data_IF_413147618097
#
_entry.id   IF_413147618097
#
_cell.length_a   1.000
_cell.length_b   1.000
_cell.length_c   1.000
_cell.angle_alpha   90.00
_cell.angle_beta   90.00
_cell.angle_gamma   90.00
#
_symmetry.space_group_name_H-M   'P 1'
#
loop_
_entity.id
_entity.type
_entity.pdbx_description
1 polymer ?
#
# COMPACT_ATOMS: atom_id res chain seq x y z
N UNK A 1 -36.38 40.15 3.33
CA UNK A 1 -35.11 39.96 2.43
C UNK A 1 -33.86 39.27 2.53
N UNK A 2 -33.30 39.04 3.48
CA UNK A 2 -31.90 38.72 4.32
C UNK A 2 -32.34 37.06 4.66
N UNK A 3 -33.24 36.57 4.77
CA UNK A 3 -33.19 34.79 4.77
C UNK A 3 -32.50 33.65 3.36
N UNK A 4 -33.58 34.37 2.29
CA UNK A 4 -33.75 33.90 0.96
C UNK A 4 -32.23 33.99 0.78
N UNK A 5 -31.39 35.00 0.40
CA UNK A 5 -30.08 35.11 0.53
C UNK A 5 -29.18 34.10 0.74
N UNK A 6 -29.13 33.88 2.15
CA UNK A 6 -28.42 32.77 3.37
C UNK A 6 -28.74 31.89 2.53
N UNK A 7 -30.03 31.28 2.21
CA UNK A 7 -30.06 29.64 1.85
C UNK A 7 -29.55 29.42 0.27
N UNK A 8 -29.90 30.69 -0.10
CA UNK A 8 -29.15 30.59 -2.16
C UNK A 8 -27.45 30.47 -1.57
N UNK A 9 -27.02 30.92 -0.73
CA UNK A 9 -25.29 30.72 -1.13
C UNK A 9 -24.75 29.26 -0.04
N UNK A 10 -26.05 29.10 0.65
CA UNK A 10 -25.65 27.74 1.17
C UNK A 10 -25.81 26.66 0.03
N UNK A 11 -26.73 26.70 -0.38
CA UNK A 11 -27.23 25.70 -1.44
C UNK A 11 -25.67 25.54 -2.73
N UNK A 12 -25.28 26.75 -2.91
CA UNK A 12 -24.49 27.01 -4.32
C UNK A 12 -22.63 26.62 -3.27
N UNK A 13 -22.68 26.89 -2.17
CA UNK A 13 -21.68 26.40 -1.37
C UNK A 13 -21.83 24.97 -1.15
N UNK A 14 -22.54 24.09 -0.73
CA UNK A 14 -22.67 23.10 -1.01
C UNK A 14 -22.34 22.03 -1.98
N UNK A 15 -23.25 22.86 -3.50
CA UNK A 15 -23.23 21.91 -4.67
C UNK A 15 -21.89 22.26 -4.72
N UNK A 16 -20.76 23.16 -4.79
CA UNK A 16 -19.26 23.08 -5.44
C UNK A 16 -18.41 22.09 -4.39
N UNK A 17 -19.01 22.07 -3.34
CA UNK A 17 -18.09 21.08 -2.21
C UNK A 17 -18.51 19.81 -3.33
N UNK A 18 -19.80 19.46 -2.92
CA UNK A 18 -20.24 17.69 -3.90
C UNK A 18 -19.30 18.26 -5.16
N UNK A 19 -19.13 19.10 -6.36
CA UNK A 19 -18.84 19.16 -7.30
C UNK A 19 -16.83 18.49 -7.26
N UNK A 20 -16.12 19.16 -6.31
CA UNK A 20 -14.79 18.88 -5.75
C UNK A 20 -14.77 17.78 -5.17
N UNK A 21 -15.38 17.13 -4.63
CA UNK A 21 -15.59 15.60 -3.66
C UNK A 21 -15.67 14.40 -5.10
N UNK A 22 -16.59 15.04 -5.76
CA UNK A 22 -16.37 14.20 -7.36
C UNK A 22 -15.48 14.00 -7.82
N UNK A 23 -15.37 15.20 -8.16
CA UNK A 23 -14.02 15.44 -8.87
C UNK A 23 -12.80 14.57 -8.51
N UNK A 24 -12.49 14.22 -7.02
CA UNK A 24 -11.20 14.14 -6.54
C UNK A 24 -11.65 12.45 -6.21
N UNK A 25 -12.28 11.94 -6.28
CA UNK A 25 -13.19 10.56 -6.13
C UNK A 25 -12.30 10.13 -7.73
N UNK A 26 -13.55 10.85 -8.59
CA UNK A 26 -12.97 10.46 -10.31
C UNK A 26 -11.64 10.64 -10.69
N UNK A 27 -10.70 11.33 -10.37
CA UNK A 27 -9.41 11.14 -10.49
C UNK A 27 -9.03 9.69 -9.58
N UNK A 28 -8.76 9.36 -8.24
CA UNK A 28 -8.54 8.17 -7.51
C UNK A 28 -9.08 7.33 -8.17
N UNK A 29 -10.45 7.24 -8.78
CA UNK A 29 -11.05 5.90 -8.98
C UNK A 29 -9.95 6.22 -10.67
N UNK A 30 -10.17 6.81 -11.18
CA UNK A 30 -9.34 6.95 -13.28
C UNK A 30 -7.74 6.36 -12.81
N UNK A 31 -7.26 6.59 -11.68
CA UNK A 31 -5.93 6.66 -11.71
C UNK A 31 -5.36 5.18 -10.86
N UNK A 32 -6.35 4.32 -10.31
CA UNK A 32 -6.69 3.14 -9.67
C UNK A 32 -6.83 2.64 -10.74
N UNK A 33 -8.04 2.89 -12.07
CA UNK A 33 -8.25 1.62 -13.14
C UNK A 33 -7.05 1.80 -13.92
N UNK A 34 -6.46 2.76 -14.60
CA UNK A 34 -5.23 2.66 -15.20
C UNK A 34 -4.19 2.18 -14.98
N UNK A 35 -4.17 2.42 -13.68
CA UNK A 35 -2.71 1.35 -13.05
C UNK A 35 -3.10 0.11 -13.22
N UNK A 36 -3.95 -0.31 -13.02
CA UNK A 36 -4.71 -1.99 -12.72
C UNK A 36 -4.80 -2.24 -14.42
N UNK A 37 -5.27 -1.56 -15.15
CA UNK A 37 -5.05 -2.36 -16.41
C UNK A 37 -3.09 -2.31 -17.18
N UNK A 38 -2.46 -0.93 -16.70
CA UNK A 38 -0.64 -1.41 -16.58
C UNK A 38 -0.01 -2.05 -15.53
N UNK A 39 -0.60 -3.10 -14.78
CA UNK A 39 -0.07 -3.82 -13.75
C UNK A 39 -0.76 -4.84 -14.78
N UNK A 40 -1.56 -5.31 -15.13
CA UNK A 40 -2.46 -6.53 -16.11
C UNK A 40 -1.71 -6.49 -16.85
N UNK A 41 -1.47 -5.56 -18.08
CA UNK A 41 -0.60 -5.49 -19.47
C UNK A 41 0.71 -5.95 -19.12
N UNK A 42 2.06 -5.51 -17.99
CA UNK A 42 2.84 -5.97 -17.15
C UNK A 42 3.10 -8.02 -16.86
N UNK A 43 1.53 -8.31 -17.16
CA UNK A 43 1.86 -9.70 -16.18
C UNK A 43 1.94 -9.67 -14.76
N UNK A 44 1.67 -8.54 -14.49
CA UNK A 44 2.37 -8.20 -12.66
C UNK A 44 0.76 -8.36 -11.94
N UNK A 45 0.68 -8.82 -11.04
CA UNK A 45 -0.52 -9.31 -9.74
C UNK A 45 -1.11 -7.96 -9.72
N UNK A 46 -2.24 -7.38 -10.20
CA UNK A 46 -3.20 -6.19 -9.77
C UNK A 46 -2.98 -5.89 -8.09
N UNK A 47 -3.64 -7.01 -7.53
CA UNK A 47 -3.89 -6.75 -5.95
C UNK A 47 -2.41 -6.32 -5.51
N UNK A 48 -1.32 -6.63 -6.16
CA UNK A 48 -0.10 -6.40 -5.23
C UNK A 48 0.28 -4.90 -5.63
N UNK A 49 -0.16 -4.37 -6.53
CA UNK A 49 -0.42 -3.11 -7.03
C UNK A 49 -0.83 -2.49 -5.76
N UNK A 50 -2.25 -2.58 -5.78
CA UNK A 50 -2.98 -1.92 -4.42
C UNK A 50 -2.63 -2.41 -3.41
N UNK A 51 -1.57 -3.10 -2.87
CA UNK A 51 -0.70 -2.89 -2.16
C UNK A 51 0.55 -2.12 -1.53
N UNK A 52 1.05 -1.71 -2.75
CA UNK A 52 1.67 -0.33 -2.56
C UNK A 52 0.64 1.09 -2.84
N UNK A 53 -0.04 0.84 -3.64
CA UNK A 53 -1.24 2.13 -3.83
C UNK A 53 -1.26 2.66 -2.08
N UNK A 54 -1.87 1.15 -1.25
CA UNK A 54 -2.54 1.59 0.36
C UNK A 54 -1.36 1.88 1.12
N UNK A 55 -0.29 1.04 0.78
CA UNK A 55 1.25 1.68 1.68
C UNK A 55 1.98 3.41 2.03
N UNK A 56 1.00 4.06 0.16
CA UNK A 56 1.90 5.25 0.05
C UNK A 56 0.83 6.03 1.28
N UNK A 57 -0.39 5.22 1.27
CA UNK A 57 -1.43 6.71 1.75
C UNK A 57 -1.22 5.92 3.46
N UNK A 58 -0.51 4.68 4.03
CA UNK A 58 -0.04 4.48 5.37
C UNK A 58 0.40 5.47 6.68
N UNK A 59 1.45 5.93 5.40
CA UNK A 59 1.57 7.14 6.67
C UNK A 59 2.59 8.26 5.96
N UNK A 60 2.31 9.84 5.88
CA UNK A 60 2.86 11.01 5.05
C UNK A 60 1.86 10.67 3.68
N UNK A 61 2.00 12.09 2.83
CA UNK A 61 1.50 12.45 2.02
C UNK A 61 2.43 12.64 0.55
N UNK A 62 4.38 12.55 0.91
CA UNK A 62 5.49 13.34 0.11
C UNK A 62 5.65 12.08 -0.95
N UNK A 63 6.62 12.35 -1.90
CA UNK A 63 7.21 10.95 -2.31
C UNK A 63 8.16 10.71 -1.51
N UNK A 64 8.99 11.64 -0.62
CA UNK A 64 9.80 10.92 -0.04
C UNK A 64 9.08 9.85 0.87
N UNK A 65 7.68 9.89 1.43
CA UNK A 65 7.35 9.28 2.97
C UNK A 65 6.54 8.14 1.55
N UNK A 66 6.32 8.18 0.27
CA UNK A 66 5.97 6.90 -0.63
C UNK A 66 7.27 6.27 -0.79
N UNK A 67 8.62 6.96 -1.13
CA UNK A 67 9.55 5.82 -0.98
C UNK A 67 9.79 4.93 0.47
N UNK A 68 10.09 5.73 1.60
CA UNK A 68 10.02 5.24 2.68
C UNK A 68 9.14 3.62 2.91
N UNK A 69 7.78 4.00 2.80
CA UNK A 69 6.99 3.18 2.82
C UNK A 69 7.00 2.30 1.69
N UNK A 70 7.38 2.59 0.87
CA UNK A 70 7.84 1.04 -0.35
C UNK A 70 8.58 0.28 0.29
N UNK A 71 9.44 0.87 0.38
CA UNK A 71 10.76 0.38 0.96
C UNK A 71 10.77 -0.72 2.24
N UNK A 72 9.44 0.16 3.25
CA UNK A 72 8.83 -1.34 4.01
C UNK A 72 8.61 -2.21 3.80
N UNK A 73 7.42 -1.66 2.67
CA UNK A 73 6.92 -2.93 1.81
C UNK A 73 7.73 -4.03 1.23
N UNK A 74 8.47 -3.49 0.72
CA UNK A 74 9.94 -4.46 -0.01
C UNK A 74 10.57 -5.11 0.91
N UNK A 75 10.82 -4.77 2.38
CA UNK A 75 11.53 -5.07 3.18
C UNK A 75 10.71 -6.21 4.10
N UNK A 76 8.96 -6.25 4.08
CA UNK A 76 8.27 -6.93 3.96
C UNK A 76 8.13 -8.39 3.39
N UNK A 77 8.66 -8.28 1.97
CA UNK A 77 8.33 -9.32 1.36
C UNK A 77 9.73 -10.07 1.38
N UNK A 78 10.73 -9.62 1.47
CA UNK A 78 11.93 -10.18 1.87
C UNK A 78 11.87 -10.56 3.70
N UNK A 79 11.15 -10.15 4.50
CA UNK A 79 10.92 -10.96 5.78
C UNK A 79 9.96 -12.14 5.47
N UNK A 80 8.71 -11.68 4.59
CA UNK A 80 7.56 -13.10 3.82
C UNK A 80 8.60 -14.49 3.39
N UNK A 81 10.10 -13.92 2.81
CA UNK A 81 10.44 -15.06 1.95
C UNK A 81 11.46 -15.84 3.09
N UNK A 82 12.28 -15.19 3.78
CA UNK A 82 12.49 -15.71 4.80
C UNK A 82 12.20 -16.62 6.10
N UNK A 83 10.72 -16.22 6.37
CA UNK A 83 10.06 -16.30 7.37
C UNK A 83 9.42 -18.21 6.55
N UNK A 84 9.02 -17.98 5.17
CA UNK A 84 8.73 -19.30 4.60
C UNK A 84 10.10 -20.30 4.82
N UNK A 85 10.82 -19.68 4.31
CA UNK A 85 11.93 -20.61 4.20
C UNK A 85 12.25 -21.19 5.88
N UNK A 86 12.07 -20.24 6.91
CA UNK A 86 12.75 -20.92 8.02
C UNK A 86 11.43 -21.63 8.43
N UNK A 87 9.95 -21.60 8.02
CA UNK A 87 9.11 -22.56 8.39
C UNK A 87 9.31 -24.13 7.55
N UNK A 88 10.08 -23.78 6.50
CA UNK A 88 10.15 -25.15 5.55
C UNK A 88 11.20 -26.10 6.12
N UNK A 89 12.23 -25.09 6.83
CA UNK A 89 13.38 -25.83 7.57
C UNK A 89 12.93 -26.07 8.68
N UNK A 90 12.60 -25.57 9.90
CA UNK A 90 11.91 -25.82 10.79
C UNK A 90 10.32 -27.56 10.76
N UNK A 91 9.65 -27.23 10.03
CA UNK A 91 8.88 -28.01 9.74
C UNK A 91 9.36 -29.67 10.13
N UNK A 92 10.09 -30.43 9.47
CA UNK A 92 10.60 -31.81 9.94
C UNK A 92 11.10 -31.49 11.78
N UNK A 93 10.88 -30.80 12.16
CA UNK A 93 11.49 -31.06 13.78
C UNK A 93 10.07 -30.07 14.37
N UNK A 94 9.96 -29.47 14.32
CA UNK A 94 8.16 -28.64 14.77
C UNK A 94 7.19 -28.85 14.65
N UNK A 95 7.29 -29.75 13.47
CA UNK A 95 5.75 -29.98 12.87
C UNK A 95 4.84 -28.93 12.65
N UNK A 96 3.61 -29.12 13.42
CA UNK A 96 2.79 -27.61 13.28
C UNK A 96 3.17 -26.57 14.45
N UNK A 97 4.07 -26.79 15.20
CA UNK A 97 5.09 -25.51 15.31
C UNK A 97 5.36 -24.46 14.84
N UNK A 98 6.10 -24.85 13.75
CA UNK A 98 6.90 -23.96 13.16
C UNK A 98 6.40 -22.81 12.55
N UNK A 99 4.86 -22.99 11.91
CA UNK A 99 4.60 -21.37 11.66
C UNK A 99 4.17 -20.64 12.96
N UNK A 100 3.42 -20.96 14.09
CA UNK A 100 3.64 -19.85 14.61
C UNK A 100 4.54 -19.12 15.36
N UNK A 101 5.76 -20.04 15.62
CA UNK A 101 7.15 -20.14 16.31
C UNK A 101 7.97 -18.73 15.49
N UNK A 102 7.90 -19.20 14.26
CA UNK A 102 8.24 -18.07 13.16
C UNK A 102 7.39 -17.00 12.92
N UNK A 103 5.98 -16.74 13.51
CA UNK A 103 5.10 -15.76 13.19
C UNK A 103 5.57 -14.92 14.31
N UNK A 104 5.88 -15.52 15.37
CA UNK A 104 6.35 -14.99 16.35
C UNK A 104 7.60 -14.26 16.52
N UNK A 105 9.07 -14.79 15.91
CA UNK A 105 9.83 -14.10 15.90
C UNK A 105 9.62 -13.31 14.96
N UNK A 106 9.45 -13.12 13.75
CA UNK A 106 8.98 -12.02 12.42
C UNK A 106 8.36 -10.76 12.86
N UNK A 107 7.34 -11.07 13.46
CA UNK A 107 6.36 -10.23 14.62
C UNK A 107 6.78 -9.30 15.26
N UNK A 108 7.61 -9.92 16.07
CA UNK A 108 9.02 -9.28 17.38
C UNK A 108 10.04 -8.37 16.03
N UNK A 109 10.68 -9.05 15.34
CA UNK A 109 11.43 -7.88 14.56
C UNK A 109 10.60 -6.78 13.90
N UNK A 110 9.73 -6.64 13.00
CA UNK A 110 9.15 -5.86 12.51
C UNK A 110 8.44 -5.11 13.86
N UNK A 111 7.74 -5.40 14.32
CA UNK A 111 7.15 -4.59 15.48
C UNK A 111 7.99 -3.76 15.95
N UNK A 112 9.69 -4.53 16.51
CA UNK A 112 10.63 -3.86 16.81
C UNK A 112 10.97 -2.36 16.62
N UNK A 113 10.74 -2.44 15.23
CA UNK A 113 11.47 -1.35 13.91
C UNK A 113 10.50 -0.23 14.29
N UNK A 114 9.37 0.11 15.26
CA UNK A 114 8.86 1.40 15.40
C UNK A 114 9.43 1.95 15.98
N UNK A 115 10.30 1.63 16.83
CA UNK A 115 11.94 2.34 17.64
C UNK A 115 12.32 2.94 16.76
N UNK A 116 12.43 3.01 15.36
CA UNK A 116 13.18 3.56 14.59
C UNK A 116 12.48 4.71 13.99
N UNK A 117 12.68 5.93 13.98
CA UNK A 117 11.96 7.11 13.26
C UNK A 117 11.27 6.91 12.15
N UNK A 118 12.19 6.65 11.11
CA UNK A 118 12.54 6.23 9.43
C UNK A 118 11.81 5.06 9.08
N UNK A 119 12.24 4.14 9.48
CA UNK A 119 11.43 2.84 9.98
C UNK A 119 10.19 2.37 10.75
N UNK A 120 9.30 3.08 11.41
CA UNK A 120 8.11 2.78 11.95
C UNK A 120 7.04 2.89 11.08
N UNK A 121 7.27 2.44 10.47
CA UNK A 121 5.53 2.58 9.59
C UNK A 121 5.64 0.71 9.67
N UNK A 122 4.86 0.08 10.74
CA UNK A 122 4.64 -1.01 10.75
C UNK A 122 3.87 -1.41 10.17
N UNK A 123 3.14 -0.98 9.50
CA UNK A 123 1.69 -1.55 8.31
C UNK A 123 2.20 -1.46 6.73
N UNK A 124 3.99 -1.21 6.70
CA UNK A 124 3.46 -1.34 5.16
C UNK A 124 4.39 -2.57 5.23
N UNK A 125 5.26 -2.71 6.26
CA UNK A 125 6.27 -4.42 6.86
C UNK A 125 5.04 -5.44 6.46
N UNK A 126 4.10 -5.31 7.55
CA UNK A 126 2.82 -6.25 7.36
C UNK A 126 2.05 -6.27 6.23
N UNK A 127 2.35 -5.20 5.01
CA UNK A 127 1.53 -5.05 3.78
C UNK A 127 2.54 -5.86 3.05
N UNK A 128 3.84 -6.02 2.74
CA UNK A 128 4.56 -6.80 2.36
C UNK A 128 4.59 -8.35 2.65
N UNK A 129 4.35 -8.18 4.03
CA UNK A 129 4.54 -10.10 4.34
C UNK A 129 3.34 -10.31 3.38
N UNK A 130 1.93 -10.08 4.05
CA UNK A 130 0.66 -9.99 3.23
C UNK A 130 0.95 -10.26 1.65
N UNK A 131 1.47 -9.81 1.47
CA UNK A 131 1.85 -9.47 -0.31
C UNK A 131 2.28 -11.06 -0.68
N UNK A 132 3.62 -11.11 0.01
CA UNK A 132 3.94 -12.38 -0.04
C UNK A 132 3.52 -13.54 0.36
N UNK A 133 2.78 -13.75 1.25
CA UNK A 133 2.45 -14.91 1.69
C UNK A 133 0.95 -15.35 0.74
N UNK A 134 0.41 -13.80 0.59
CA UNK A 134 -0.94 -14.34 -0.68
C UNK A 134 -0.59 -14.54 -2.23
N UNK A 135 0.43 -14.22 -2.77
CA UNK A 135 0.85 -14.92 -3.66
C UNK A 135 0.98 -16.09 -4.05
N UNK A 136 1.28 -16.88 -2.98
CA UNK A 136 1.52 -18.59 -2.99
C UNK A 136 2.53 -19.05 -3.73
N UNK A 137 3.59 -18.22 -3.58
CA UNK A 137 4.72 -18.08 -4.29
C UNK A 137 6.11 -18.62 -3.96
N UNK A 138 7.06 -19.79 -4.29
CA UNK A 138 8.32 -19.73 -3.49
C UNK A 138 9.06 -18.57 -3.42
N UNK A 139 10.34 -18.49 -2.43
CA UNK A 139 10.91 -17.63 -2.21
C UNK A 139 11.43 -17.46 -3.20
N UNK A 140 12.14 -16.56 -3.89
CA UNK A 140 13.01 -16.49 -5.19
C UNK A 140 13.37 -15.05 -5.49
N UNK A 141 14.19 -14.54 -5.96
CA UNK A 141 14.40 -13.04 -6.72
C UNK A 141 13.15 -12.39 -7.43
N UNK A 142 12.95 -13.66 -8.69
CA UNK A 142 11.91 -13.24 -9.67
C UNK A 142 10.18 -13.04 -8.55
N UNK A 143 10.08 -13.69 -7.29
CA UNK A 143 8.90 -13.28 -6.42
C UNK A 143 8.92 -11.78 -6.02
N UNK A 144 10.02 -12.00 -5.79
CA UNK A 144 10.46 -10.39 -4.96
C UNK A 144 10.32 -9.31 -6.09
N UNK A 145 10.61 -9.54 -7.53
CA UNK A 145 10.99 -8.52 -8.17
C UNK A 145 9.50 -8.43 -8.76
N UNK A 146 8.77 -9.44 -9.23
CA UNK A 146 7.20 -8.65 -9.55
C UNK A 146 6.05 -8.50 -8.28
N UNK A 147 6.42 -9.08 -7.12
CA UNK A 147 5.62 -8.26 -5.83
C UNK A 147 5.80 -6.96 -5.94
N UNK A 148 7.21 -6.71 -6.09
CA UNK A 148 8.02 -5.50 -5.78
C UNK A 148 7.98 -4.70 -6.37
N UNK A 149 7.90 -4.88 -8.23
CA UNK A 149 7.42 -4.21 -9.49
C UNK A 149 5.88 -3.81 -9.43
N UNK A 150 5.26 -4.76 -8.73
CA UNK A 150 3.65 -4.71 -9.17
C UNK A 150 3.56 -3.19 -7.84
N UNK A 151 4.25 -3.88 -6.59
CA UNK A 151 3.89 -2.48 -5.54
C UNK A 151 4.30 -1.06 -5.92
N UNK A 152 5.53 -1.03 -6.67
CA UNK A 152 5.92 0.32 -6.84
C UNK A 152 4.65 0.76 -7.81
N UNK A 153 4.36 0.11 -8.93
CA UNK A 153 3.85 0.91 -9.67
C UNK A 153 2.02 1.59 -8.69
N UNK A 154 1.72 0.90 -8.13
CA UNK A 154 0.86 1.45 -7.02
C UNK A 154 1.24 1.97 -6.08
N UNK A 155 2.39 2.25 -5.56
CA UNK A 155 2.62 3.94 -5.42
C UNK A 155 2.69 4.64 -5.92
N UNK A 156 3.43 4.62 -7.09
CA UNK A 156 3.53 5.47 -8.64
C UNK A 156 2.44 6.78 -8.45
N UNK A 157 1.22 5.26 -8.91
CA UNK A 157 0.09 5.66 -9.27
C UNK A 157 -0.91 6.62 -8.09
N UNK A 158 -0.42 5.99 -6.98
CA UNK A 158 -1.28 6.82 -5.82
C UNK A 158 -0.73 8.15 -5.40
N UNK A 159 0.69 8.08 -5.31
CA UNK A 159 1.14 9.67 -5.46
C UNK A 159 1.04 10.49 -6.90
N UNK A 160 0.68 9.99 -8.04
CA UNK A 160 0.78 10.82 -9.08
C UNK A 160 -1.22 11.44 -8.95
N UNK A 161 -1.84 10.43 -7.92
CA UNK A 161 -3.20 10.35 -8.20
C UNK A 161 -3.45 11.71 -7.30
N UNK A 162 -3.03 11.45 -6.34
CA UNK A 162 -2.48 12.88 -4.65
C UNK A 162 -2.23 14.17 -5.16
N UNK A 163 -1.41 13.98 -6.09
CA UNK A 163 -0.75 15.65 -7.06
C UNK A 163 -1.51 15.98 -7.66
N UNK A 164 -2.83 15.38 -8.20
CA UNK A 164 -3.82 15.53 -9.31
C UNK A 164 -4.72 16.37 -8.43
N UNK A 165 -5.23 15.29 -7.71
CA UNK A 165 -6.12 15.57 -6.30
C UNK A 165 -5.86 17.18 -5.97
N UNK A 166 -4.94 17.26 -5.14
CA UNK A 166 -4.40 18.41 -4.76
C UNK A 166 -4.80 19.82 -5.44
N UNK A 167 -4.84 19.55 -6.77
CA UNK A 167 -4.67 20.88 -7.60
C UNK A 167 -5.97 20.62 -8.33
N UNK A 168 -7.09 20.56 -7.79
CA UNK A 168 -8.56 20.07 -7.91
C UNK A 168 -9.17 20.92 -7.02
N UNK A 169 -8.71 20.17 -5.75
CA UNK A 169 -9.27 21.24 -4.43
C UNK A 169 -8.47 22.33 -4.05
N UNK A 170 -7.50 22.72 -4.44
CA UNK A 170 -6.70 24.24 -4.50
C UNK A 170 -7.52 25.19 -5.24
#
# INVERSE_FOLDING_TARGET
MTTSHKVIATSISRLKSQMKFNAVTAVAAATAAAASAASLSAGLPVWAMFIGWVAFFSRGHSFRDGLINYGGVLAGVVFGMAAATAIAAAGPTLGKMALPLVVFIVAMGVVSLRAVPVMNNVLAYFLGLIAFFAAHLEPSLETGMRLGGASAMGSLAAWFSLKIQRRIAA
#
